data_IF_100072956382
#
_entry.id   IF_100072956382
#
_cell.length_a   1.000
_cell.length_b   1.000
_cell.length_c   1.000
_cell.angle_alpha   90.00
_cell.angle_beta   90.00
_cell.angle_gamma   90.00
#
_symmetry.space_group_name_H-M   'P 1'
#
loop_
_entity.id
_entity.type
_entity.pdbx_description
1 polymer ?
#
# COMPACT_ATOMS: atom_id res chain seq x y z
N UNK A 1 38.72 19.58 -14.97
CA UNK A 1 37.78 19.38 -13.90
C UNK A 1 36.67 18.72 -14.80
N UNK A 2 36.68 16.96 -14.37
CA UNK A 2 35.48 16.17 -14.85
C UNK A 2 35.78 15.19 -14.99
N UNK A 3 36.02 14.79 -13.64
CA UNK A 3 36.25 13.27 -13.46
C UNK A 3 35.25 12.54 -12.11
N UNK A 4 34.99 13.54 -11.41
CA UNK A 4 33.93 13.17 -10.05
C UNK A 4 32.92 12.55 -10.35
N UNK A 5 31.74 13.45 -10.93
CA UNK A 5 30.52 13.18 -11.43
C UNK A 5 29.97 12.20 -12.49
N UNK A 6 31.06 11.99 -13.16
CA UNK A 6 30.59 9.67 -13.38
C UNK A 6 30.79 8.48 -12.54
N UNK A 7 31.62 8.97 -11.46
CA UNK A 7 32.16 7.97 -10.44
C UNK A 7 31.13 7.84 -9.59
N UNK A 8 30.01 8.46 -9.22
CA UNK A 8 28.94 8.69 -7.95
C UNK A 8 27.71 8.66 -8.51
N UNK A 9 27.57 8.52 -10.17
CA UNK A 9 26.52 8.53 -10.98
C UNK A 9 26.61 6.41 -11.08
N UNK A 10 27.70 6.28 -11.22
CA UNK A 10 28.27 4.93 -11.62
C UNK A 10 27.79 4.43 -9.86
N UNK A 11 28.20 4.77 -8.97
CA UNK A 11 27.95 4.35 -7.67
C UNK A 11 26.63 3.89 -7.03
N UNK A 12 25.40 5.10 -7.54
CA UNK A 12 23.88 5.16 -7.60
C UNK A 12 23.52 4.70 -8.48
N UNK A 13 23.55 4.31 -8.98
CA UNK A 13 23.19 2.71 -10.05
C UNK A 13 23.41 1.70 -9.63
N UNK A 14 24.61 1.62 -9.20
CA UNK A 14 24.75 0.21 -8.60
C UNK A 14 23.75 -0.20 -7.79
N UNK A 15 23.78 0.40 -6.42
CA UNK A 15 22.78 0.65 -5.32
C UNK A 15 21.81 0.50 -5.49
N UNK A 16 20.82 0.81 -6.40
CA UNK A 16 19.64 1.02 -6.96
C UNK A 16 19.50 -0.37 -7.83
N UNK A 17 20.33 -0.70 -8.42
CA UNK A 17 19.99 -2.42 -8.54
C UNK A 17 20.57 -3.35 -7.79
N UNK A 18 21.44 -3.21 -6.84
CA UNK A 18 21.31 -4.27 -5.79
C UNK A 18 19.74 -4.15 -4.91
N UNK A 19 19.62 -3.04 -4.22
CA UNK A 19 18.22 -2.53 -3.94
C UNK A 19 16.98 -3.60 -4.89
N UNK A 20 17.14 -3.44 -5.95
CA UNK A 20 16.07 -4.34 -6.79
C UNK A 20 16.31 -5.81 -7.17
N UNK A 21 17.18 -6.24 -7.07
CA UNK A 21 17.94 -7.52 -6.71
C UNK A 21 17.40 -7.91 -5.73
N UNK A 22 17.44 -7.30 -4.15
CA UNK A 22 17.24 -8.20 -3.11
C UNK A 22 15.97 -8.13 -2.87
N UNK A 23 14.83 -6.93 -3.22
CA UNK A 23 13.39 -7.02 -3.27
C UNK A 23 13.09 -7.76 -4.00
N UNK A 24 13.82 -8.56 -5.43
CA UNK A 24 13.07 -9.40 -6.52
C UNK A 24 13.40 -10.89 -6.03
N UNK A 25 14.46 -10.85 -5.12
CA UNK A 25 14.77 -12.61 -4.24
C UNK A 25 13.99 -12.36 -2.85
N UNK A 26 13.73 -11.36 -2.37
CA UNK A 26 12.64 -11.77 -1.13
C UNK A 26 11.60 -12.09 -1.26
N UNK A 27 11.51 -11.65 -2.29
CA UNK A 27 9.59 -12.24 -3.09
C UNK A 27 9.49 -13.44 -3.82
N UNK A 28 10.35 -13.80 -4.54
CA UNK A 28 10.59 -15.26 -5.30
C UNK A 28 10.84 -15.92 -4.33
N UNK A 29 11.55 -15.99 -3.07
CA UNK A 29 11.85 -16.74 -1.79
C UNK A 29 10.57 -16.84 -0.79
N UNK A 30 9.94 -15.57 -0.87
CA UNK A 30 8.72 -15.97 -0.07
C UNK A 30 7.53 -17.08 -0.84
N UNK A 31 7.38 -16.50 -2.47
CA UNK A 31 6.49 -17.10 -2.90
C UNK A 31 6.91 -18.75 -3.19
N UNK A 32 8.04 -18.99 -3.33
CA UNK A 32 8.72 -20.05 -3.22
C UNK A 32 8.56 -21.08 -2.18
N UNK A 33 8.32 -20.28 -0.57
CA UNK A 33 7.89 -21.13 0.72
C UNK A 33 6.71 -21.40 0.84
N UNK A 34 5.81 -20.90 0.23
CA UNK A 34 4.49 -21.11 0.26
C UNK A 34 3.56 -22.92 0.02
N UNK A 35 3.21 -23.62 0.90
CA UNK A 35 3.00 -24.79 1.11
C UNK A 35 1.38 -25.28 0.92
N UNK A 36 0.77 -23.92 0.22
CA UNK A 36 -0.48 -24.01 -0.23
C UNK A 36 -1.58 -23.59 0.88
N UNK A 37 -1.30 -23.72 1.42
CA UNK A 37 -2.33 -23.16 3.33
C UNK A 37 -2.67 -22.42 3.26
N UNK A 38 -1.99 -20.89 3.21
CA UNK A 38 -2.39 -19.36 3.86
C UNK A 38 -1.49 -18.40 2.50
N UNK A 39 -1.54 -17.45 2.55
CA UNK A 39 -0.46 -16.73 2.01
C UNK A 39 0.34 -16.88 2.87
N UNK A 40 1.67 -17.00 2.10
CA UNK A 40 3.06 -16.93 2.94
C UNK A 40 3.12 -15.29 3.51
N UNK A 41 4.29 -15.17 4.67
CA UNK A 41 4.86 -13.97 5.23
C UNK A 41 5.85 -13.54 4.34
N UNK A 42 5.55 -12.22 4.19
CA UNK A 42 7.39 -11.75 4.07
C UNK A 42 8.07 -11.42 5.15
N UNK A 43 8.88 -12.25 5.27
CA UNK A 43 9.99 -11.92 6.65
C UNK A 43 11.20 -10.82 5.98
N UNK A 44 10.15 -9.77 6.43
CA UNK A 44 11.07 -8.42 5.75
C UNK A 44 12.43 -8.29 6.62
N UNK A 45 13.69 -8.08 6.08
CA UNK A 45 15.22 -8.32 6.94
C UNK A 45 16.20 -7.33 6.14
N UNK A 46 15.37 -6.51 5.31
CA UNK A 46 16.28 -5.23 4.65
C UNK A 46 16.14 -4.10 5.18
N UNK A 47 17.74 -3.58 4.59
CA UNK A 47 17.70 -2.58 5.15
C UNK A 47 17.14 -1.31 4.00
N UNK A 48 16.26 -1.31 4.04
CA UNK A 48 15.43 -0.18 3.01
C UNK A 48 13.73 -0.46 3.75
N UNK A 49 13.14 0.64 3.32
CA UNK A 49 11.83 1.19 3.42
C UNK A 49 11.20 -0.59 3.55
N UNK A 50 9.87 -0.34 3.69
CA UNK A 50 8.91 -1.13 3.24
C UNK A 50 8.02 -0.93 1.89
N UNK A 51 8.15 0.40 2.36
CA UNK A 51 7.49 1.51 1.23
C UNK A 51 7.88 1.49 0.09
N UNK A 52 9.40 1.01 -0.37
CA UNK A 52 10.43 1.24 -1.29
C UNK A 52 9.98 0.10 -2.05
N UNK A 53 9.93 -1.14 -1.25
CA UNK A 53 9.59 -2.85 -1.46
C UNK A 53 8.25 -3.02 -2.09
N UNK A 54 7.23 -2.49 -1.53
CA UNK A 54 6.03 -2.36 -2.08
C UNK A 54 5.85 -1.59 -3.34
N UNK A 55 6.84 -0.30 -3.45
CA UNK A 55 6.22 0.01 -4.59
C UNK A 55 7.07 -0.36 -5.83
N UNK A 56 8.27 -1.37 -5.68
CA UNK A 56 8.68 -2.39 -6.60
C UNK A 56 8.04 -3.57 -6.75
N UNK A 57 7.01 -3.83 -6.22
CA UNK A 57 6.48 -5.24 -6.33
C UNK A 57 5.04 -4.80 -7.34
N UNK A 58 4.47 -3.66 -7.30
CA UNK A 58 3.33 -2.90 -7.99
C UNK A 58 3.82 -2.41 -9.02
N UNK A 59 5.12 -1.93 -9.51
CA UNK A 59 5.80 -1.40 -10.21
C UNK A 59 6.44 -2.60 -11.24
N UNK A 60 6.55 -3.37 -10.89
CA UNK A 60 7.80 -4.21 -11.55
C UNK A 60 7.13 -6.01 -11.27
N UNK A 61 6.16 -6.29 -10.45
CA UNK A 61 5.85 -7.93 -10.08
C UNK A 61 4.70 -7.68 -10.27
N UNK A 62 3.98 -7.69 -11.33
CA UNK A 62 2.71 -7.25 -11.17
C UNK A 62 1.26 -7.58 -9.87
N UNK A 63 1.60 -6.77 -8.94
CA UNK A 63 0.96 -6.85 -7.42
C UNK A 63 0.42 -6.13 -6.88
N UNK A 64 -0.58 -5.97 -6.71
CA UNK A 64 -1.97 -5.06 -5.70
C UNK A 64 -1.62 -4.90 -4.41
N UNK A 65 -1.91 -3.85 -3.27
CA UNK A 65 -1.82 -3.67 -2.30
C UNK A 65 -3.19 -3.40 -1.59
N UNK A 66 -3.37 -4.27 -0.64
CA UNK A 66 -4.28 -4.04 0.40
C UNK A 66 -4.33 -3.72 1.62
N UNK A 67 -4.28 -3.02 2.41
CA UNK A 67 -3.81 -2.47 3.60
C UNK A 67 -5.09 -2.98 4.72
N UNK A 68 -4.82 -4.09 5.51
CA UNK A 68 -6.19 -3.55 6.62
C UNK A 68 -5.12 -4.16 8.11
N UNK A 69 -5.96 -4.01 9.20
CA UNK A 69 -5.63 -4.23 10.59
C UNK A 69 -6.05 -5.48 11.00
N UNK A 70 -6.94 -6.16 9.98
CA UNK A 70 -7.02 -8.17 10.15
C UNK A 70 -5.60 -8.78 9.45
N UNK A 71 -5.09 -9.08 10.74
CA UNK A 71 -3.88 -9.86 9.97
C UNK A 71 -3.98 -11.38 9.80
N UNK A 72 -5.35 -12.21 9.58
CA UNK A 72 -6.17 -13.42 9.16
C UNK A 72 -6.79 -13.65 8.06
N UNK A 73 -7.11 -12.30 7.04
CA UNK A 73 -7.31 -12.50 6.29
C UNK A 73 -7.07 -13.79 5.30
N UNK A 74 -7.97 -14.54 4.87
CA UNK A 74 -7.18 -15.68 4.06
C UNK A 74 -8.26 -15.06 2.38
N UNK A 75 -9.24 -15.18 2.45
CA UNK A 75 -9.87 -14.56 1.06
C UNK A 75 -10.92 -13.21 1.68
N UNK A 76 -10.30 -12.50 1.00
CA UNK A 76 -11.04 -11.20 0.92
C UNK A 76 -12.07 -11.16 -0.07
N UNK A 77 -13.26 -10.73 0.88
CA UNK A 77 -14.60 -10.79 0.03
C UNK A 77 -15.08 -9.72 -0.20
N UNK A 78 -15.59 -9.15 -1.72
CA UNK A 78 -16.27 -8.11 -1.92
C UNK A 78 -16.82 -7.74 -1.16
N UNK A 79 -16.67 -5.99 -0.92
CA UNK A 79 -17.88 -5.22 0.20
C UNK A 79 -18.14 -4.15 -0.49
N UNK A 80 -19.35 -3.65 0.05
CA UNK A 80 -20.19 -2.38 -0.62
C UNK A 80 -18.92 -1.13 -0.05
N UNK A 81 -18.48 -0.75 -0.70
CA UNK A 81 -17.80 0.36 -0.38
C UNK A 81 -18.90 1.45 0.11
N UNK A 82 -18.96 2.47 1.42
CA UNK A 82 -20.21 3.14 1.78
C UNK A 82 -19.76 4.59 1.42
N UNK A 83 -19.28 4.70 0.23
CA UNK A 83 -19.10 6.11 0.08
C UNK A 83 -20.10 6.66 -0.71
N UNK A 84 -20.79 7.27 0.26
CA UNK A 84 -22.29 8.28 -0.66
C UNK A 84 -21.77 9.72 -1.56
N UNK A 85 -20.27 10.01 -1.40
CA UNK A 85 -20.15 10.82 -2.26
C UNK A 85 -19.51 10.69 -3.75
N UNK A 86 -19.25 9.35 -3.94
CA UNK A 86 -18.84 8.89 -5.22
C UNK A 86 -20.25 8.04 -5.85
N UNK A 87 -20.47 8.20 -7.10
CA UNK A 87 -21.14 7.47 -7.89
C UNK A 87 -20.16 6.01 -8.70
N UNK A 88 -19.32 6.47 -9.07
CA UNK A 88 -17.78 5.46 -9.27
C UNK A 88 -17.37 4.85 -8.16
N UNK A 89 -17.16 3.47 -8.04
CA UNK A 89 -16.24 3.25 -6.94
C UNK A 89 -17.19 3.16 -5.36
N UNK A 90 -18.51 3.02 -5.57
CA UNK A 90 -19.60 2.86 -4.88
C UNK A 90 -20.54 1.33 -5.10
N UNK A 91 -19.34 0.57 -5.23
CA UNK A 91 -19.91 -0.79 -5.60
C UNK A 91 -19.45 -1.95 -4.83
N UNK A 92 -19.48 -2.92 -4.85
CA UNK A 92 -19.72 -4.04 -3.97
C UNK A 92 -17.86 -4.91 -5.11
N UNK A 93 -16.75 -4.38 -3.88
CA UNK A 93 -16.02 -4.65 -4.76
C UNK A 93 -14.79 -5.01 -4.03
N UNK A 94 -13.55 -5.13 -3.93
CA UNK A 94 -12.63 -5.30 -3.27
C UNK A 94 -11.31 -4.40 -3.97
N UNK A 95 -11.00 -3.29 -3.04
CA UNK A 95 -10.10 -2.10 -3.94
C UNK A 95 -8.41 -2.51 -3.63
N UNK A 96 -7.97 -2.74 -4.56
CA UNK A 96 -6.73 -2.73 -4.65
C UNK A 96 -6.01 -1.34 -5.13
N UNK A 97 -4.91 -0.89 -4.68
CA UNK A 97 -3.99 -0.10 -5.14
C UNK A 97 -2.45 -0.49 -5.78
N UNK A 98 -1.90 0.87 -6.22
CA UNK A 98 -0.44 0.63 -6.35
C UNK A 98 0.49 1.69 -5.86
N UNK A 99 0.06 2.77 -5.37
CA UNK A 99 0.77 3.28 -4.74
C UNK A 99 0.21 2.90 -2.84
N UNK A 100 1.80 2.59 -2.55
CA UNK A 100 1.79 1.99 -1.22
C UNK A 100 1.89 2.78 -0.07
N UNK A 101 1.57 3.77 0.14
CA UNK A 101 1.02 5.31 1.11
C UNK A 101 -0.21 4.94 1.66
N UNK A 102 -1.36 5.16 1.32
CA UNK A 102 -2.61 4.66 1.64
C UNK A 102 -3.09 3.43 2.03
N UNK A 103 -2.34 2.09 1.96
CA UNK A 103 -2.60 0.81 2.33
C UNK A 103 -2.10 0.43 3.43
N UNK A 104 -0.68 1.33 3.67
CA UNK A 104 0.34 1.47 4.81
C UNK A 104 -0.63 2.14 6.11
N UNK A 105 -1.14 3.27 5.44
CA UNK A 105 -2.23 4.05 6.61
C UNK A 105 -3.77 3.58 7.18
N UNK A 106 -3.72 3.13 6.19
CA UNK A 106 -5.42 1.97 6.36
C UNK A 106 -4.67 0.56 7.14
N UNK A 107 -3.33 -0.23 7.29
CA UNK A 107 -3.17 -1.39 7.49
C UNK A 107 -2.82 -1.05 9.42
N UNK A 108 -2.34 0.12 9.88
CA UNK A 108 -1.76 0.34 10.99
C UNK A 108 -3.12 1.29 12.06
N UNK A 109 -3.84 1.08 11.55
CA UNK A 109 -5.36 1.80 11.91
C UNK A 109 -5.90 1.13 13.04
N UNK A 110 -6.05 1.12 14.49
CA UNK A 110 -6.63 0.62 15.44
C UNK A 110 -8.30 0.77 15.13
N UNK A 111 -9.27 0.17 14.71
CA UNK A 111 -10.79 0.86 14.38
C UNK A 111 -11.49 0.61 15.96
N UNK A 112 -11.19 0.09 16.99
CA UNK A 112 -11.60 0.33 18.35
C UNK A 112 -11.48 1.66 18.73
N UNK A 113 -10.47 2.03 18.56
CA UNK A 113 -9.84 3.68 19.18
C UNK A 113 -9.75 4.55 17.78
N UNK A 114 -10.35 4.24 16.57
CA UNK A 114 -10.88 5.49 15.65
C UNK A 114 -12.62 5.36 15.54
N UNK A 115 -13.03 6.46 16.39
CA UNK A 115 -14.36 7.00 15.99
C UNK A 115 -14.01 8.10 14.93
N UNK A 116 -15.70 8.45 14.24
CA UNK A 116 -15.62 9.47 13.97
C UNK A 116 -15.18 9.65 12.66
N UNK A 117 -15.24 10.76 11.63
CA UNK A 117 -14.40 11.32 10.46
C UNK A 117 -13.33 10.19 10.30
N UNK A 118 -12.86 9.85 9.22
CA UNK A 118 -11.25 9.38 8.56
C UNK A 118 -11.47 9.84 7.00
N UNK A 119 -10.45 10.52 6.93
CA UNK A 119 -10.10 11.59 5.32
C UNK A 119 -8.93 11.17 5.08
N UNK A 120 -8.42 10.41 3.69
CA UNK A 120 -7.51 10.62 3.25
C UNK A 120 -7.37 10.53 1.99
N UNK A 121 -6.45 11.68 1.40
CA UNK A 121 -6.39 11.25 -0.09
C UNK A 121 -4.72 11.37 -0.32
N UNK A 122 -4.45 11.22 -1.58
CA UNK A 122 -3.62 11.57 -2.58
C UNK A 122 -3.94 12.83 -3.99
N UNK A 123 -3.22 13.87 -3.87
CA UNK A 123 -3.09 14.45 -5.42
C UNK A 123 -1.96 14.64 -6.03
N UNK A 124 -2.15 14.95 -7.50
CA UNK A 124 -0.31 15.37 -7.87
C UNK A 124 -0.94 16.35 -8.09
N UNK A 125 0.66 16.93 -7.62
CA UNK A 125 0.90 18.61 -7.43
C UNK A 125 0.81 18.99 -8.81
N UNK A 126 0.50 20.25 -9.28
CA UNK A 126 0.15 20.65 -10.87
C UNK A 126 1.39 20.99 -11.17
N UNK A 127 2.39 21.68 -10.56
CA UNK A 127 3.54 22.22 -10.99
C UNK A 127 4.56 21.19 -10.74
N UNK A 128 5.13 20.31 -9.84
CA UNK A 128 6.25 19.70 -9.79
C UNK A 128 5.17 17.77 -10.29
N UNK A 129 4.14 17.67 -10.54
CA UNK A 129 3.88 16.28 -10.62
C UNK A 129 4.10 15.44 -9.30
N UNK A 130 4.34 16.13 -8.06
CA UNK A 130 4.91 15.10 -7.09
C UNK A 130 3.32 14.63 -6.95
N UNK A 131 2.95 13.34 -6.25
CA UNK A 131 1.90 13.13 -4.97
C UNK A 131 2.38 13.95 -3.77
N UNK A 132 1.03 14.44 -3.24
CA UNK A 132 1.00 15.25 -1.99
C UNK A 132 0.16 14.36 -1.57
N UNK A 133 -0.24 13.96 0.24
CA UNK A 133 -0.97 13.22 0.74
C UNK A 133 -1.38 13.94 1.81
N UNK A 134 -2.60 13.84 2.06
CA UNK A 134 -3.74 14.08 3.11
C UNK A 134 -4.22 13.10 4.32
N UNK A 135 -4.13 13.00 5.14
CA UNK A 135 -4.11 12.28 6.44
C UNK A 135 -4.86 13.18 8.00
N UNK A 136 -6.07 13.01 7.80
CA UNK A 136 -6.98 13.63 9.27
C UNK A 136 -7.86 12.33 9.76
N UNK A 137 -7.75 12.86 11.24
CA UNK A 137 -8.68 11.62 11.77
C UNK A 137 -9.40 12.40 13.05
N UNK A 138 -10.68 11.87 13.48
CA UNK A 138 -10.95 12.63 14.74
C UNK A 138 -9.75 13.26 15.78
N UNK A 139 -9.98 14.34 16.33
CA UNK A 139 -9.18 15.23 17.49
C UNK A 139 -8.83 13.98 18.35
N UNK A 140 -10.17 13.46 18.90
CA UNK A 140 -10.51 12.42 20.03
C UNK A 140 -9.84 11.09 19.68
N UNK A 141 -9.75 10.51 17.85
CA UNK A 141 -8.87 9.45 17.91
C UNK A 141 -7.48 9.70 17.83
N UNK A 142 -7.35 10.66 17.69
CA UNK A 142 -5.78 11.04 17.11
C UNK A 142 -5.01 11.27 18.71
N UNK A 143 -5.99 11.85 19.78
CA UNK A 143 -5.49 11.53 21.42
C UNK A 143 -5.19 10.26 22.19
N UNK A 144 -6.15 9.59 21.48
CA UNK A 144 -5.87 8.21 21.56
C UNK A 144 -4.72 7.25 21.14
N UNK A 145 -4.04 7.80 20.46
CA UNK A 145 -2.66 6.92 19.84
C UNK A 145 -3.80 5.39 19.30
N UNK A 146 -4.34 5.86 18.21
CA UNK A 146 -4.81 4.99 17.45
C UNK A 146 -4.26 3.81 16.44
N UNK A 147 -3.35 3.27 16.54
CA UNK A 147 -2.24 3.00 16.06
C UNK A 147 -2.14 1.31 16.11
N UNK A 148 -1.81 0.80 15.73
CA UNK A 148 -2.17 -0.99 15.83
C UNK A 148 -1.03 -1.21 14.31
N UNK A 149 -0.57 -2.58 14.82
CA UNK A 149 0.50 -3.65 14.03
C UNK A 149 -0.50 -3.91 13.00
N UNK A 150 -0.73 -3.98 11.51
CA UNK A 150 -1.41 -4.57 10.54
C UNK A 150 -0.38 -5.24 9.32
N UNK A 151 -1.43 -5.55 8.47
CA UNK A 151 -1.02 -6.57 7.35
C UNK A 151 -1.10 -5.21 5.89
N UNK A 152 0.19 -5.67 4.94
CA UNK A 152 -0.09 -5.35 3.75
C UNK A 152 -0.73 -6.50 3.00
N UNK A 153 -1.67 -6.98 2.37
CA UNK A 153 -2.07 -7.77 1.31
C UNK A 153 -1.30 -8.16 0.06
N UNK A 154 -0.66 -8.67 -0.65
CA UNK A 154 -0.37 -8.85 -2.08
C UNK A 154 -1.11 -9.46 -2.85
N UNK A 155 -1.71 -8.97 -3.96
CA UNK A 155 -3.04 -9.44 -4.49
C UNK A 155 -2.20 -9.92 -6.22
N UNK A 156 -2.45 -11.02 -6.56
CA UNK A 156 -2.23 -10.76 -8.37
C UNK A 156 -2.88 -9.65 -8.66
N UNK A 157 -2.37 -8.90 -9.59
CA UNK A 157 -3.17 -8.10 -10.59
C UNK A 157 -4.04 -8.28 -11.07
N UNK A 158 -3.83 -9.49 -11.62
CA UNK A 158 -4.99 -10.16 -13.11
C UNK A 158 -6.04 -10.05 -12.60
N UNK A 159 -6.26 -10.20 -11.04
CA UNK A 159 -7.72 -11.10 -10.49
C UNK A 159 -8.67 -9.38 -10.58
N UNK A 160 -7.82 -8.38 -11.22
CA UNK A 160 -8.82 -6.88 -10.84
C UNK A 160 -8.52 -6.74 -12.25
N UNK A 161 -10.09 -5.52 -12.54
CA UNK A 161 -9.66 -4.40 -13.32
C UNK A 161 -9.71 -3.14 -12.82
N UNK A 162 -9.06 -2.33 -13.53
CA UNK A 162 -8.61 -0.61 -13.41
C UNK A 162 -9.72 0.21 -13.36
N UNK A 163 -10.43 0.91 -11.79
CA UNK A 163 -11.46 1.89 -11.84
C UNK A 163 -11.36 3.33 -12.51
N UNK A 164 -12.66 3.40 -13.12
CA UNK A 164 -12.86 4.41 -13.48
C UNK A 164 -13.21 5.67 -12.85
N UNK A 165 -13.17 6.88 -12.49
CA UNK A 165 -13.96 8.05 -12.03
C UNK A 165 -15.31 8.27 -12.63
N UNK A 166 -15.83 9.22 -11.92
CA UNK A 166 -17.51 9.55 -12.46
C UNK A 166 -17.23 10.30 -13.63
N UNK A 167 -15.83 11.05 -14.15
CA UNK A 167 -15.42 11.59 -15.33
C UNK A 167 -15.21 10.59 -16.70
N UNK A 168 -14.89 9.53 -16.09
CA UNK A 168 -14.05 8.15 -17.35
C UNK A 168 -12.70 7.98 -17.18
N UNK A 169 -12.08 8.50 -15.97
CA UNK A 169 -10.62 8.87 -16.35
C UNK A 169 -10.27 7.76 -15.18
N UNK A 170 -8.71 7.06 -14.99
CA UNK A 170 -8.31 6.02 -14.39
C UNK A 170 -7.92 6.59 -13.11
N UNK A 171 -8.82 6.27 -12.11
CA UNK A 171 -8.94 6.32 -10.54
C UNK A 171 -7.33 6.52 -10.09
N UNK A 172 -6.40 5.60 -10.27
CA UNK A 172 -5.54 4.68 -9.82
C UNK A 172 -5.43 3.59 -8.74
N UNK A 173 -7.24 3.32 -8.71
CA UNK A 173 -7.97 2.05 -8.09
C UNK A 173 -7.74 1.00 -9.01
N UNK A 174 -7.73 -0.49 -8.19
CA UNK A 174 -8.43 -1.44 -9.26
C UNK A 174 -9.61 -2.53 -8.21
N UNK A 175 -10.16 -3.10 -9.08
CA UNK A 175 -11.54 -3.71 -8.26
C UNK A 175 -11.19 -5.08 -8.79
N UNK A 176 -12.19 -5.80 -7.77
CA UNK A 176 -12.46 -7.25 -7.97
C UNK A 176 -14.11 -7.34 -7.42
N UNK A 177 -14.52 -7.67 -8.25
CA UNK A 177 -16.42 -8.06 -8.26
C UNK A 177 -16.28 -9.49 -7.58
N UNK A 178 -15.14 -10.38 -7.50
CA UNK A 178 -15.53 -11.42 -7.05
C UNK A 178 -14.05 -11.90 -5.66
N UNK A 179 -14.12 -13.28 -4.97
CA UNK A 179 -13.45 -13.13 -3.79
C UNK A 179 -12.15 -13.38 -4.49
N UNK A 180 -11.03 -13.05 -3.45
CA UNK A 180 -9.32 -12.89 -4.39
C UNK A 180 -8.73 -13.37 -2.65
N UNK A 181 -7.72 -14.33 -3.24
CA UNK A 181 -6.70 -14.72 -1.73
C UNK A 181 -5.12 -13.83 -2.48
N UNK A 182 -5.22 -13.87 -1.40
CA UNK A 182 -3.76 -13.04 -1.44
C UNK A 182 -2.39 -14.26 -1.71
N UNK A 183 -1.35 -13.23 -2.57
CA UNK A 183 -0.39 -14.20 -2.79
C UNK A 183 0.89 -13.76 -1.81
N UNK A 184 0.87 -13.42 -1.37
CA UNK A 184 1.73 -13.19 0.17
C UNK A 184 1.26 -12.09 0.73
N UNK A 185 1.81 -11.73 2.14
CA UNK A 185 1.28 -10.79 3.14
C UNK A 185 2.40 -10.50 3.73
N UNK A 186 2.82 -8.97 3.76
CA UNK A 186 3.41 -8.21 4.34
C UNK A 186 3.10 -7.35 6.15
N UNK A 187 3.75 -7.60 6.95
CA UNK A 187 3.36 -7.40 8.41
C UNK A 187 4.38 -5.84 8.44
N UNK A 188 3.04 -4.99 8.78
CA UNK A 188 3.43 -3.18 8.70
C UNK A 188 3.01 -2.92 10.48
N UNK A 189 4.02 -1.65 10.80
CA UNK A 189 3.01 -1.03 12.02
C UNK A 189 3.53 0.61 11.72
N UNK A 190 3.01 1.49 12.65
CA UNK A 190 3.34 2.57 12.73
C UNK A 190 4.87 3.19 12.57
N UNK A 191 5.72 2.44 13.17
CA UNK A 191 7.36 2.97 12.45
C UNK A 191 7.51 3.09 10.41
N UNK A 192 6.34 2.06 9.68
CA UNK A 192 6.82 1.94 8.49
C UNK A 192 5.90 2.79 7.65
N UNK A 193 5.29 3.80 8.25
CA UNK A 193 4.45 5.21 8.11
C UNK A 193 4.77 6.60 8.19
N UNK A 194 5.67 6.94 7.02
CA UNK A 194 6.56 8.41 6.79
C UNK A 194 5.84 9.75 7.23
N UNK A 195 4.33 9.34 7.25
CA UNK A 195 3.42 10.74 7.23
C UNK A 195 2.60 10.48 9.01
N UNK A 196 3.26 9.77 9.50
CA UNK A 196 2.48 9.20 11.16
C UNK A 196 2.40 10.68 11.95
N UNK A 197 3.14 11.40 11.58
CA UNK A 197 3.43 13.01 12.55
C UNK A 197 2.66 13.87 11.96
N UNK A 198 2.47 13.79 10.42
CA UNK A 198 1.50 14.15 9.64
C UNK A 198 0.40 14.74 9.14
N UNK A 199 -0.23 13.25 10.52
CA UNK A 199 -1.25 13.19 10.67
C UNK A 199 -2.40 14.12 11.46
N UNK A 200 -3.31 14.77 11.28
CA UNK A 200 -3.87 16.11 12.07
C UNK A 200 -5.44 15.68 12.44
N UNK A 201 -5.28 16.34 13.46
CA UNK A 201 -6.84 15.81 14.52
C UNK A 201 -7.96 17.04 13.96
N UNK A 202 -8.94 16.72 13.51
CA UNK A 202 -9.99 17.85 12.90
C UNK A 202 -11.32 17.63 14.01
#
# INVERSE_FOLDING_TARGET
MGFETSSVQNSEALERENKRKAFANLFEQTLSSNNGESAPVVEYNLPYPKEDFLRFLTEEKNVLLHGSPNRNIEILEPRQANDAIKISGNKKAIYGVTDPVLPIFYAIQDKKKLQGIIKSGASENAETGELEYEFKISKDALESKPWTRGVIYLFDKNQFSPERDDNGELSGEWVSEIPVRPVAKLEVGPEDFRFLDNVVGE
#
